data_IF_232985034122
#
_entry.id   IF_232985034122
#
_cell.length_a   1.000
_cell.length_b   1.000
_cell.length_c   1.000
_cell.angle_alpha   90.00
_cell.angle_beta   90.00
_cell.angle_gamma   90.00
#
_symmetry.space_group_name_H-M   'P 1'
#
loop_
_entity.id
_entity.type
_entity.pdbx_description
1 polymer ?
#
# COMPACT_ATOMS: atom_id res chain seq x y z
N UNK A 1 2.56 9.75 5.45
CA UNK A 1 1.66 9.66 4.47
C UNK A 1 0.58 8.37 4.29
N UNK A 2 -0.17 8.31 4.12
CA UNK A 2 -1.02 7.34 3.50
C UNK A 2 -0.82 6.92 2.79
N UNK A 3 -1.23 5.50 2.17
CA UNK A 3 -1.38 4.88 0.90
C UNK A 3 -1.83 5.91 -0.10
N UNK A 4 -2.85 6.46 -0.20
CA UNK A 4 -3.24 7.36 -1.00
C UNK A 4 -2.29 8.63 -1.27
N UNK A 5 -2.15 8.90 -0.16
CA UNK A 5 -1.19 9.96 -0.47
C UNK A 5 -0.10 9.88 -1.59
N UNK A 6 0.57 8.53 -1.02
CA UNK A 6 1.85 8.05 -2.07
C UNK A 6 1.48 7.83 -3.59
N UNK A 7 -0.05 6.97 -3.32
CA UNK A 7 -0.45 6.68 -4.86
C UNK A 7 -0.83 7.83 -5.64
N UNK A 8 -1.24 8.78 -5.18
CA UNK A 8 -1.51 10.29 -5.79
C UNK A 8 -0.46 11.01 -6.55
N UNK A 9 0.40 11.05 -5.28
CA UNK A 9 1.98 11.61 -5.79
C UNK A 9 2.63 11.05 -6.77
N UNK A 10 2.40 9.51 -7.04
CA UNK A 10 2.89 8.26 -8.40
C UNK A 10 2.15 9.19 -9.26
N UNK A 11 0.72 9.01 -9.07
CA UNK A 11 -0.32 9.43 -10.96
C UNK A 11 -0.73 7.92 -10.67
N UNK A 12 -0.51 6.88 -9.72
CA UNK A 12 -1.43 5.38 -9.79
C UNK A 12 -2.15 5.38 -9.75
N UNK A 13 -3.17 4.72 -10.29
CA UNK A 13 -4.27 3.88 -10.10
C UNK A 13 -4.82 3.19 -9.09
N UNK A 14 -5.69 2.88 -8.69
CA UNK A 14 -5.76 1.70 -7.87
C UNK A 14 -5.25 0.24 -8.13
N UNK A 15 -6.03 0.01 -9.24
CA UNK A 15 -5.58 -1.21 -10.03
C UNK A 15 -3.98 -1.47 -10.48
N UNK A 16 -3.79 -0.07 -10.80
CA UNK A 16 -1.89 -0.33 -11.14
C UNK A 16 -1.11 -0.70 -9.66
N UNK A 17 -1.42 -0.05 -8.21
CA UNK A 17 -0.97 -0.20 -7.53
C UNK A 17 -1.44 -1.65 -6.68
N UNK A 18 -2.72 -2.11 -7.01
CA UNK A 18 -2.71 -3.33 -6.80
C UNK A 18 -2.02 -4.52 -7.39
N UNK A 19 -1.90 -4.33 -8.57
CA UNK A 19 -0.74 -4.85 -9.66
C UNK A 19 0.34 -5.05 -9.15
N UNK A 20 1.18 -3.99 -8.65
CA UNK A 20 2.29 -3.72 -8.84
C UNK A 20 2.92 -4.25 -7.51
N UNK A 21 1.81 -4.26 -6.52
CA UNK A 21 1.91 -5.24 -5.37
C UNK A 21 1.68 -6.29 -5.03
N UNK A 22 1.13 -7.30 -6.61
CA UNK A 22 0.84 -8.59 -6.42
C UNK A 22 -0.27 -8.71 -5.75
N UNK A 23 -1.68 -7.85 -5.18
CA UNK A 23 -2.36 -8.19 -4.29
C UNK A 23 -4.21 -7.68 -5.01
N UNK A 24 -4.95 -8.31 -4.53
CA UNK A 24 -6.09 -8.09 -4.97
C UNK A 24 -6.65 -6.78 -4.64
N UNK A 25 -7.22 -6.26 -5.60
CA UNK A 25 -7.47 -4.52 -5.24
C UNK A 25 -9.04 -4.44 -4.27
N UNK A 26 -9.36 -5.49 -3.92
CA UNK A 26 -10.22 -5.32 -2.77
C UNK A 26 -9.44 -5.15 -1.56
N UNK A 27 -8.52 -5.98 -1.74
CA UNK A 27 -7.50 -6.31 -0.51
C UNK A 27 -6.76 -5.03 -0.30
N UNK A 28 -6.39 -3.84 -1.47
CA UNK A 28 -5.69 -2.69 -1.33
C UNK A 28 -6.76 -2.00 -0.84
N UNK A 29 -8.35 -2.06 -0.98
CA UNK A 29 -9.72 -0.77 -0.50
C UNK A 29 -9.42 -1.08 0.98
N UNK A 30 -9.09 -2.45 1.53
CA UNK A 30 -9.21 -2.51 2.64
C UNK A 30 -8.12 -1.95 3.65
N UNK A 31 -6.71 -2.15 3.46
CA UNK A 31 -5.55 -1.63 3.53
C UNK A 31 -6.13 0.17 3.84
N UNK A 32 -6.63 0.56 3.04
CA UNK A 32 -6.50 2.09 2.80
C UNK A 32 -7.86 2.25 3.57
N UNK A 33 -8.87 1.31 4.40
CA UNK A 33 -9.59 2.25 4.69
C UNK A 33 -9.22 1.79 6.14
N UNK A 34 -8.33 1.12 6.54
CA UNK A 34 -7.92 1.07 7.73
C UNK A 34 -8.97 -0.47 8.43
N UNK A 35 -9.31 -0.96 7.51
CA UNK A 35 -9.37 -2.64 8.15
C UNK A 35 -7.92 -3.32 8.09
N UNK A 36 -7.72 -4.22 9.05
CA UNK A 36 -6.80 -4.93 9.27
C UNK A 36 -6.74 -5.92 8.35
N UNK A 37 -4.82 -5.67 7.72
CA UNK A 37 -4.64 -6.42 6.89
C UNK A 37 -3.30 -7.78 7.14
N UNK A 38 -2.98 -8.69 6.66
CA UNK A 38 -2.04 -9.44 7.23
C UNK A 38 -0.37 -7.90 6.87
N UNK A 39 0.73 -8.49 7.75
CA UNK A 39 1.61 -7.73 7.30
C UNK A 39 2.30 -8.06 5.89
N UNK A 40 2.49 -8.87 5.46
CA UNK A 40 3.10 -9.49 4.10
C UNK A 40 2.36 -8.60 3.39
N UNK A 41 0.92 -8.24 3.22
CA UNK A 41 0.25 -7.40 2.16
C UNK A 41 0.35 -6.20 2.72
N UNK A 42 1.00 -5.44 3.66
CA UNK A 42 1.14 -4.47 4.06
C UNK A 42 2.72 -3.93 4.04
N UNK A 43 3.35 -5.28 3.94
CA UNK A 43 4.94 -4.77 3.15
C UNK A 43 4.93 -5.30 1.57
N UNK A 44 3.83 -5.91 0.98
CA UNK A 44 3.92 -5.49 -0.39
C UNK A 44 3.32 -4.41 -0.66
N UNK A 45 2.66 -3.30 -0.50
CA UNK A 45 1.57 -2.26 -1.03
C UNK A 45 3.09 -1.45 -0.78
N UNK A 46 3.93 -1.48 0.72
CA UNK A 46 5.02 -0.66 0.65
C UNK A 46 6.04 -0.66 -0.12
N UNK A 47 6.69 -2.00 -0.59
CA UNK A 47 7.52 -2.65 -1.35
C UNK A 47 6.92 -1.81 -2.89
N UNK A 48 5.93 -2.15 -3.38
CA UNK A 48 5.64 -1.70 -4.66
C UNK A 48 5.40 0.38 -4.75
N UNK A 49 5.22 0.93 -3.50
CA UNK A 49 5.31 1.84 -3.19
C UNK A 49 7.01 2.56 -3.17
N UNK A 50 7.55 1.94 -2.56
CA UNK A 50 8.91 1.90 -2.84
C UNK A 50 9.47 2.31 -4.10
N UNK A 51 9.45 1.09 -4.86
CA UNK A 51 9.91 0.82 -6.08
C UNK A 51 9.68 2.05 -7.12
N UNK A 52 8.26 2.70 -6.85
CA UNK A 52 8.05 4.38 -7.67
C UNK A 52 8.18 5.10 -7.14
N UNK A 53 8.29 5.28 -5.90
CA UNK A 53 9.36 6.62 -5.31
C UNK A 53 10.36 6.66 -5.45
N UNK A 54 11.63 5.48 -5.60
CA UNK A 54 12.66 5.90 -5.51
C UNK A 54 13.46 5.27 -4.32
N UNK A 55 12.68 5.12 -3.46
CA UNK A 55 13.58 4.62 -2.01
C UNK A 55 12.39 4.13 -1.29
N UNK A 56 12.76 3.57 -0.16
CA UNK A 56 12.70 2.59 0.44
C UNK A 56 11.63 3.34 1.47
N UNK A 57 10.45 2.92 1.54
CA UNK A 57 9.43 2.83 2.83
C UNK A 57 9.02 1.89 3.00
N UNK A 58 8.75 1.68 4.60
CA UNK A 58 8.01 0.24 4.74
C UNK A 58 6.35 0.83 5.54
N UNK A 59 5.82 -0.28 5.72
CA UNK A 59 4.46 -0.54 5.82
C UNK A 59 3.93 0.30 7.06
N UNK A 60 4.99 0.67 8.22
CA UNK A 60 5.50 1.73 9.41
C UNK A 60 4.67 2.80 8.65
N UNK A 61 5.57 3.37 7.97
CA UNK A 61 5.49 5.09 7.32
C UNK A 61 3.91 5.02 6.46
N UNK A 62 3.07 4.04 6.55
CA UNK A 62 1.45 4.10 5.66
C UNK A 62 0.69 4.64 6.79
N UNK A 63 0.78 5.60 7.01
CA UNK A 63 -0.75 6.09 8.39
C UNK A 63 -2.11 5.34 7.53
N UNK A 64 -2.85 5.06 9.02
CA UNK A 64 -3.85 4.19 8.65
C UNK A 64 -3.86 2.68 8.35
N UNK A 65 -2.77 2.54 7.94
CA UNK A 65 -2.50 0.79 7.62
C UNK A 65 -2.91 0.48 9.24
N UNK A 66 -3.87 -0.60 9.30
CA UNK A 66 -3.79 -1.59 10.31
C UNK A 66 -3.11 -2.82 10.10
N UNK A 67 -2.71 -3.50 10.66
CA UNK A 67 -2.13 -5.13 10.37
C UNK A 67 -2.44 -6.02 11.60
N UNK A 68 -2.77 -7.75 11.09
CA UNK A 68 -3.09 -8.49 11.86
C UNK A 68 -2.06 -9.46 11.78
N UNK A 69 -1.38 -10.41 13.02
CA UNK A 69 -0.59 -11.19 13.34
C UNK A 69 0.53 -11.19 13.59
#
# INVERSE_FOLDING_TARGET
MTIEDYRIQLGWSLAELARKADIDVNTLKRAINGVPVYKRIAGAIASALSQGLGYTITYRDLDGVQTID
#
